data_IF_192765978183
#
_entry.id   IF_192765978183
#
_cell.length_a   1.000
_cell.length_b   1.000
_cell.length_c   1.000
_cell.angle_alpha   90.00
_cell.angle_beta   90.00
_cell.angle_gamma   90.00
#
_symmetry.space_group_name_H-M   'P 1'
#
loop_
_entity.id
_entity.type
_entity.pdbx_description
1 polymer ?
#
# COMPACT_ATOMS: atom_id res chain seq x y z
N UNK A 1 0.69 -27.81 -4.01
CA UNK A 1 1.51 -26.62 -4.34
C UNK A 1 -0.07 -25.17 -3.62
N UNK A 2 0.43 -25.17 -2.45
CA UNK A 2 -0.82 -24.11 -1.78
C UNK A 2 0.36 -22.84 -1.08
N UNK A 3 1.24 -23.20 -0.81
CA UNK A 3 2.01 -22.27 -0.23
C UNK A 3 2.22 -21.11 -0.35
N UNK A 4 2.40 -20.50 -1.79
CA UNK A 4 2.32 -19.45 -2.57
C UNK A 4 1.49 -18.49 -2.22
N UNK A 5 0.20 -18.92 -2.12
CA UNK A 5 -1.16 -17.37 -2.19
C UNK A 5 -1.10 -17.41 -0.43
N UNK A 6 -0.81 -18.16 0.54
CA UNK A 6 -0.56 -17.32 2.18
C UNK A 6 0.56 -16.37 2.56
N UNK A 7 1.52 -16.84 2.03
CA UNK A 7 2.62 -16.22 2.21
C UNK A 7 2.63 -14.72 1.04
N UNK A 8 1.99 -14.17 -0.03
CA UNK A 8 1.46 -13.36 -0.76
C UNK A 8 0.64 -12.45 0.07
N UNK A 9 -0.48 -12.84 1.38
CA UNK A 9 -1.07 -12.35 2.25
C UNK A 9 -0.50 -11.40 3.16
N UNK A 10 0.44 -12.33 3.97
CA UNK A 10 1.50 -12.06 4.59
C UNK A 10 2.24 -11.10 4.10
N UNK A 11 2.53 -10.97 2.94
CA UNK A 11 3.23 -10.05 2.49
C UNK A 11 2.24 -8.51 2.34
N UNK A 12 1.45 -8.76 2.01
CA UNK A 12 0.45 -7.76 1.30
C UNK A 12 -0.10 -6.86 2.46
N UNK A 13 0.26 -7.63 3.89
CA UNK A 13 -0.78 -7.31 5.05
C UNK A 13 0.66 -6.47 5.66
N UNK A 14 1.34 -6.96 5.87
CA UNK A 14 3.03 -5.78 6.08
C UNK A 14 3.10 -4.65 5.52
N UNK A 15 3.12 -4.66 4.31
CA UNK A 15 2.76 -3.69 3.59
C UNK A 15 1.99 -2.51 4.23
N UNK A 16 0.18 -2.94 4.09
CA UNK A 16 -1.24 -2.45 4.71
C UNK A 16 -0.68 -1.50 6.10
N UNK A 17 -0.17 -2.97 6.50
CA UNK A 17 0.28 -2.78 8.17
C UNK A 17 1.67 -0.94 8.50
N UNK A 18 2.38 -0.76 7.45
CA UNK A 18 3.29 -0.13 6.92
C UNK A 18 2.91 1.26 6.30
N UNK A 19 1.56 1.36 5.69
CA UNK A 19 1.00 2.62 5.10
C UNK A 19 -0.07 3.17 6.29
N UNK A 20 -0.52 2.11 7.57
CA UNK A 20 -1.42 2.56 8.55
C UNK A 20 -0.27 3.52 9.35
N UNK A 21 0.80 2.93 9.95
CA UNK A 21 2.07 3.44 10.76
C UNK A 21 2.05 4.52 10.03
N UNK A 22 2.47 4.77 9.03
CA UNK A 22 2.87 6.36 8.08
C UNK A 22 1.63 7.13 7.91
N UNK A 23 0.54 6.81 7.58
CA UNK A 23 -0.70 7.51 7.53
C UNK A 23 -0.70 7.35 5.82
N UNK A 24 -1.71 8.38 5.68
CA UNK A 24 -1.69 9.26 4.03
C UNK A 24 -0.22 9.66 3.84
N UNK A 25 0.23 9.11 2.54
CA UNK A 25 1.21 8.82 1.84
C UNK A 25 1.53 8.79 0.55
N UNK A 26 2.30 9.29 -0.43
CA UNK A 26 2.32 9.06 -2.00
C UNK A 26 2.94 7.25 -1.86
N UNK A 27 2.86 6.62 -3.14
CA UNK A 27 3.25 5.58 -3.24
C UNK A 27 4.94 5.29 -3.12
N UNK A 28 5.53 6.45 -3.18
CA UNK A 28 7.41 6.83 -3.25
C UNK A 28 7.07 6.46 -1.88
N UNK A 29 6.82 7.33 -0.92
CA UNK A 29 6.69 7.68 0.23
C UNK A 29 6.21 6.21 0.88
N UNK A 30 5.62 5.81 0.94
CA UNK A 30 5.24 4.23 1.33
C UNK A 30 6.15 3.33 0.56
N UNK A 31 7.15 3.46 -0.30
CA UNK A 31 7.85 2.63 -0.83
C UNK A 31 9.16 2.51 -0.31
N UNK A 32 9.24 4.37 0.16
CA UNK A 32 10.90 4.57 0.86
C UNK A 32 10.85 3.82 2.57
N UNK A 33 9.40 4.56 2.95
CA UNK A 33 8.99 3.58 4.17
C UNK A 33 9.27 2.07 4.76
N UNK A 34 9.08 1.18 3.13
CA UNK A 34 9.13 -0.06 3.38
C UNK A 34 10.48 -0.31 2.80
N UNK A 35 11.73 0.21 2.77
CA UNK A 35 13.32 0.23 2.00
C UNK A 35 13.31 -0.15 0.54
N UNK A 36 12.36 0.28 0.18
CA UNK A 36 12.12 -0.19 -1.70
C UNK A 36 12.89 0.96 -2.26
N UNK A 37 13.41 0.80 -3.22
CA UNK A 37 14.06 1.91 -4.13
C UNK A 37 13.11 2.00 -5.28
N UNK A 38 12.42 1.01 -5.89
CA UNK A 38 10.99 1.12 -6.28
C UNK A 38 9.95 1.00 -5.93
N UNK A 39 9.07 2.15 -6.63
CA UNK A 39 7.37 2.37 -6.30
C UNK A 39 6.82 1.42 -6.37
N UNK A 40 7.26 0.69 -7.83
CA UNK A 40 5.71 -0.19 -8.28
C UNK A 40 6.22 -1.57 -8.50
N UNK A 41 6.82 -1.73 -7.00
CA UNK A 41 6.97 -2.99 -6.53
C UNK A 41 5.58 -2.92 -5.73
N UNK A 42 5.12 -1.99 -5.34
CA UNK A 42 3.86 -2.15 -4.42
C UNK A 42 2.52 -1.84 -5.13
N UNK A 43 3.15 -2.36 -6.45
CA UNK A 43 1.19 -2.18 -7.27
C UNK A 43 0.77 -3.03 -7.05
N UNK A 44 1.49 -4.45 -7.20
CA UNK A 44 0.74 -6.13 -6.32
C UNK A 44 -0.08 -5.65 -5.67
N UNK A 45 0.41 -5.15 -4.44
CA UNK A 45 0.00 -4.50 -3.19
C UNK A 45 -1.63 -3.62 -3.48
N UNK A 46 -1.68 -2.76 -4.33
CA UNK A 46 -2.26 -1.85 -4.23
C UNK A 46 -3.42 -2.83 -4.90
N UNK A 47 -3.23 -3.32 -6.28
CA UNK A 47 -4.37 -3.93 -7.21
C UNK A 47 -5.18 -4.99 -6.22
N UNK A 48 -4.40 -5.63 -5.59
CA UNK A 48 -5.15 -6.80 -4.36
C UNK A 48 -6.16 -6.48 -3.37
N UNK A 49 -5.29 -5.09 -2.97
CA UNK A 49 -6.43 -4.76 -1.58
C UNK A 49 -7.28 -3.65 -2.00
N UNK A 50 -7.19 -2.98 -3.15
CA UNK A 50 -7.87 -1.60 -3.67
C UNK A 50 -8.94 -0.97 -3.00
N UNK A 51 -10.10 -2.37 -2.16
CA UNK A 51 -11.14 -2.37 -1.29
C UNK A 51 -10.85 -2.03 -0.13
N UNK A 52 -9.57 -1.92 0.34
CA UNK A 52 -9.28 -1.20 1.67
C UNK A 52 -7.58 0.26 1.39
N UNK A 53 -8.01 0.44 0.90
CA UNK A 53 -6.96 1.56 0.47
C UNK A 53 -8.49 2.86 -0.34
N UNK A 54 -7.75 4.10 0.69
CA UNK A 54 -8.20 5.52 0.02
C UNK A 54 -7.46 6.23 -0.99
N UNK A 55 -7.46 6.17 -2.10
CA UNK A 55 -7.02 6.70 -3.69
C UNK A 55 -6.87 7.90 -3.25
N UNK A 56 -6.33 9.43 -3.39
CA UNK A 56 -6.93 10.67 -2.99
C UNK A 56 -6.02 11.16 -4.34
N UNK A 57 -5.96 11.89 -5.63
CA UNK A 57 -5.67 12.75 -6.41
C UNK A 57 -4.48 13.54 -5.53
N UNK A 58 -3.09 13.91 -5.97
CA UNK A 58 -2.27 14.78 -5.38
C UNK A 58 -2.90 16.19 -5.97
N UNK A 59 -2.87 17.47 -5.50
CA UNK A 59 -3.35 18.55 -6.23
C UNK A 59 -2.25 19.01 -6.99
N UNK A 60 -1.01 18.77 -7.18
CA UNK A 60 0.07 19.61 -7.78
C UNK A 60 0.97 18.34 -8.83
N UNK A 61 0.93 16.97 -8.93
CA UNK A 61 1.41 16.19 -9.36
C UNK A 61 0.68 15.14 -9.90
N UNK A 62 1.35 14.29 -11.37
CA UNK A 62 0.56 13.51 -11.78
C UNK A 62 0.45 11.94 -10.68
N UNK A 63 0.92 12.42 -9.48
CA UNK A 63 0.77 11.26 -7.96
C UNK A 63 -0.58 10.93 -7.63
N UNK A 64 -0.60 9.87 -6.80
CA UNK A 64 -1.40 9.42 -5.73
C UNK A 64 -1.22 9.18 -4.31
N UNK A 65 -1.95 9.91 -3.42
CA UNK A 65 -1.94 9.50 -2.10
C UNK A 65 -2.81 8.24 -1.58
N UNK A 66 -2.21 7.39 -1.05
CA UNK A 66 -2.72 6.36 -0.50
C UNK A 66 -2.78 6.35 0.94
N UNK A 67 -4.07 5.90 1.75
CA UNK A 67 -4.25 5.85 2.58
C UNK A 67 -4.83 4.67 2.99
N UNK A 68 -4.63 4.34 4.51
CA UNK A 68 -6.09 2.89 4.57
C UNK A 68 -7.09 3.21 4.88
N UNK A 69 -8.17 2.75 4.88
CA UNK A 69 -9.47 2.63 5.17
C UNK A 69 -9.55 2.45 6.55
N UNK A 70 -9.72 3.10 7.44
CA UNK A 70 -9.80 2.65 8.97
C UNK A 70 -11.56 2.49 8.84
N UNK A 71 -11.54 0.93 8.80
CA UNK A 71 -12.78 0.31 9.41
C UNK A 71 -13.01 1.00 10.75
N UNK A 72 -14.10 1.86 11.10
CA UNK A 72 -14.99 2.43 12.50
C UNK A 72 -14.85 0.34 12.50
N UNK A 73 -14.70 0.10 13.47
CA UNK A 73 -15.31 -0.51 14.01
C UNK A 73 -16.05 -0.32 15.21
#
# INVERSE_FOLDING_TARGET
MVEKKEIFKTWDNWCLKKLKEIGRSTLKEWAEAMGYKYPLLLNNVIKNNIDKLIITPAPRKRSKFYELKEELE
#
